data_IF_313626476012
#
_entry.id   IF_313626476012
#
_cell.length_a   1.000
_cell.length_b   1.000
_cell.length_c   1.000
_cell.angle_alpha   90.00
_cell.angle_beta   90.00
_cell.angle_gamma   90.00
#
_symmetry.space_group_name_H-M   'P 1'
#
loop_
_entity.id
_entity.type
_entity.pdbx_description
1 polymer ?
#
# COMPACT_ATOMS: atom_id res chain seq x y z
N UNK A 1 46.10 -52.03 -29.08
CA UNK A 1 45.85 -51.34 -29.64
C UNK A 1 44.03 -51.34 -29.75
N UNK A 2 43.52 -52.64 -29.50
CA UNK A 2 42.13 -52.85 -28.92
C UNK A 2 41.69 -52.48 -27.96
N UNK A 3 42.18 -53.02 -26.59
CA UNK A 3 41.81 -52.48 -25.60
C UNK A 3 41.36 -50.69 -25.19
N UNK A 4 41.22 -50.00 -26.34
CA UNK A 4 40.89 -48.53 -26.06
C UNK A 4 40.00 -48.87 -27.09
N UNK A 5 39.46 -49.33 -27.80
CA UNK A 5 38.40 -48.89 -28.67
C UNK A 5 37.19 -49.57 -27.41
N UNK A 6 36.78 -50.49 -27.24
CA UNK A 6 35.74 -50.97 -26.24
C UNK A 6 35.34 -50.14 -25.52
N UNK A 7 36.26 -49.23 -24.90
CA UNK A 7 36.06 -48.16 -23.87
C UNK A 7 35.35 -46.77 -24.41
N UNK A 8 35.24 -46.88 -25.82
CA UNK A 8 35.10 -45.79 -26.78
C UNK A 8 33.09 -45.92 -27.07
N UNK A 9 32.67 -47.34 -27.07
CA UNK A 9 31.49 -47.77 -27.38
C UNK A 9 30.71 -47.42 -25.91
N UNK A 10 30.88 -47.73 -24.91
CA UNK A 10 30.50 -47.65 -23.75
C UNK A 10 29.88 -46.05 -23.34
N UNK A 11 30.54 -44.88 -24.07
CA UNK A 11 30.04 -43.57 -23.60
C UNK A 11 29.25 -43.18 -24.77
N UNK A 12 28.79 -44.20 -25.56
CA UNK A 12 27.90 -43.36 -26.82
C UNK A 12 26.04 -43.46 -26.25
N UNK A 13 25.83 -44.33 -25.28
CA UNK A 13 24.11 -45.29 -25.02
C UNK A 13 23.92 -44.96 -24.26
N UNK A 14 23.98 -43.46 -23.18
CA UNK A 14 23.10 -42.79 -22.00
C UNK A 14 22.16 -42.05 -22.16
N UNK A 15 20.87 -42.60 -23.11
CA UNK A 15 20.15 -41.69 -23.37
C UNK A 15 19.41 -41.47 -22.43
N UNK A 16 19.37 -40.07 -22.14
CA UNK A 16 18.32 -39.60 -20.96
C UNK A 16 17.38 -39.86 -21.16
N UNK A 17 16.37 -41.10 -20.75
CA UNK A 17 14.66 -41.04 -21.31
C UNK A 17 14.50 -40.64 -20.30
N UNK A 18 14.65 -39.40 -19.52
CA UNK A 18 13.84 -38.47 -17.90
C UNK A 18 12.18 -38.84 -18.33
N UNK A 19 11.94 -40.08 -18.27
CA UNK A 19 10.36 -39.58 -18.36
C UNK A 19 9.78 -39.10 -17.23
N UNK A 20 9.58 -37.91 -17.51
CA UNK A 20 9.05 -36.99 -16.12
C UNK A 20 7.37 -37.16 -16.69
N UNK A 21 6.94 -37.93 -15.44
CA UNK A 21 5.37 -37.99 -15.37
C UNK A 21 4.99 -37.01 -15.00
N UNK A 22 4.84 -35.46 -15.66
CA UNK A 22 4.14 -34.79 -15.36
C UNK A 22 3.09 -34.92 -15.13
N UNK A 23 2.08 -35.15 -13.66
CA UNK A 23 0.98 -35.01 -13.41
C UNK A 23 0.38 -33.67 -14.06
N UNK A 24 -0.22 -33.43 -15.08
CA UNK A 24 -1.17 -32.32 -15.01
C UNK A 24 -1.95 -31.55 -14.05
N UNK A 25 -2.42 -32.47 -13.50
CA UNK A 25 -3.40 -32.09 -12.25
C UNK A 25 -3.14 -31.89 -11.06
N UNK A 26 -1.54 -31.98 -10.25
CA UNK A 26 -0.43 -31.53 -9.47
C UNK A 26 -0.18 -30.44 -9.99
N UNK A 27 0.24 -29.60 -10.82
CA UNK A 27 0.74 -29.04 -11.34
C UNK A 27 -0.20 -27.78 -11.54
N UNK A 28 -1.37 -27.64 -11.89
CA UNK A 28 -2.78 -27.09 -12.05
C UNK A 28 -2.65 -26.93 -10.55
N UNK A 29 -2.94 -27.40 -9.57
CA UNK A 29 -3.12 -27.05 -8.12
C UNK A 29 -2.33 -26.39 -7.64
N UNK A 30 -0.91 -26.75 -8.22
CA UNK A 30 0.13 -26.01 -7.09
C UNK A 30 0.63 -24.76 -8.11
N UNK A 31 -0.16 -24.59 -9.01
CA UNK A 31 -0.16 -23.34 -9.72
C UNK A 31 -1.39 -21.93 -9.56
N UNK A 32 -2.73 -22.83 -8.74
CA UNK A 32 -3.90 -22.08 -8.84
C UNK A 32 -3.89 -21.67 -6.75
N UNK A 33 -2.65 -22.74 -5.87
CA UNK A 33 -2.13 -22.08 -4.63
C UNK A 33 -1.06 -21.03 -4.65
N UNK A 34 -0.43 -21.11 -5.87
CA UNK A 34 0.56 -19.68 -6.01
C UNK A 34 -0.10 -18.39 -6.43
N UNK A 35 -1.28 -18.91 -7.49
CA UNK A 35 -2.23 -17.44 -7.88
C UNK A 35 -2.61 -17.02 -6.18
N UNK A 36 -3.64 -17.82 -5.56
CA UNK A 36 -4.29 -17.09 -4.47
C UNK A 36 -3.28 -17.14 -3.38
N UNK A 37 -2.08 -17.25 -3.37
CA UNK A 37 -0.88 -16.68 -2.54
C UNK A 37 -0.53 -14.93 -2.87
N UNK A 38 -0.45 -14.96 -4.17
CA UNK A 38 -0.40 -13.68 -4.64
C UNK A 38 -1.20 -13.00 -4.56
N UNK A 39 -2.50 -13.05 -4.43
CA UNK A 39 -3.64 -12.49 -4.39
C UNK A 39 -4.07 -12.08 -2.93
N UNK A 40 -3.38 -12.88 -2.15
CA UNK A 40 -3.01 -12.56 -0.43
C UNK A 40 -2.65 -11.26 -0.21
N UNK A 41 -1.74 -11.37 -1.18
CA UNK A 41 0.22 -10.58 -0.51
C UNK A 41 -0.48 -9.19 -1.10
N UNK A 42 -1.05 -9.39 -2.38
CA UNK A 42 -1.46 -7.85 -2.66
C UNK A 42 -2.80 -7.38 -1.69
N UNK A 43 -3.55 -8.49 -1.38
CA UNK A 43 -4.62 -8.02 -0.48
C UNK A 43 -4.10 -7.25 0.73
N UNK A 44 -3.06 -8.21 1.47
CA UNK A 44 -2.60 -7.28 2.41
C UNK A 44 -1.64 -6.22 2.23
N UNK A 45 -1.00 -5.69 1.01
CA UNK A 45 -0.29 -5.03 0.80
C UNK A 45 -1.49 -3.42 0.06
N UNK A 46 -2.67 -3.61 0.08
CA UNK A 46 -3.85 -2.60 -0.32
C UNK A 46 -4.26 -2.56 1.30
N UNK A 47 -4.26 -3.78 1.95
CA UNK A 47 -4.41 -3.00 3.56
C UNK A 47 -3.64 -2.18 4.11
N UNK A 48 -2.31 -2.59 3.94
CA UNK A 48 -1.00 -2.19 4.61
C UNK A 48 -0.78 -0.78 4.56
N UNK A 49 -1.12 0.03 3.34
CA UNK A 49 -0.88 1.11 2.30
C UNK A 49 -1.92 2.07 2.59
N UNK A 50 -2.71 1.95 3.34
CA UNK A 50 -4.50 2.20 3.98
C UNK A 50 -3.97 2.72 5.14
N UNK A 51 -2.96 2.28 6.15
CA UNK A 51 -2.95 2.62 7.27
C UNK A 51 -1.75 3.89 7.10
N UNK A 52 -1.72 4.02 6.55
CA UNK A 52 -0.38 5.85 6.47
C UNK A 52 -1.60 6.91 6.69
N UNK A 53 -2.47 7.04 6.71
CA UNK A 53 -3.43 7.92 7.06
C UNK A 53 -3.88 7.93 8.47
N UNK A 54 -2.96 9.04 9.24
CA UNK A 54 -2.34 8.70 10.36
C UNK A 54 -3.81 8.97 11.13
N UNK A 55 -3.89 8.05 12.35
CA UNK A 55 -4.86 8.23 13.74
C UNK A 55 -4.90 9.50 14.12
N UNK A 56 -5.52 10.71 13.20
CA UNK A 56 -5.97 11.52 13.68
C UNK A 56 -7.01 11.60 14.81
N UNK A 57 -6.54 12.06 16.30
CA UNK A 57 -7.02 12.15 17.13
C UNK A 57 -8.46 13.17 17.03
N UNK A 58 -9.82 12.55 17.40
CA UNK A 58 -11.21 12.84 17.27
C UNK A 58 -10.90 14.39 16.50
N UNK A 59 -11.09 14.87 15.22
CA UNK A 59 -10.70 16.21 15.41
C UNK A 59 -11.79 17.48 15.88
N UNK A 60 -10.92 18.17 16.86
CA UNK A 60 -12.00 19.11 17.93
C UNK A 60 -13.09 19.93 16.76
N UNK A 61 -14.03 19.23 16.78
CA UNK A 61 -15.04 20.53 15.24
C UNK A 61 -15.79 21.69 16.38
N UNK A 62 -15.34 22.99 15.78
CA UNK A 62 -15.73 24.07 16.32
C UNK A 62 -17.04 24.70 15.13
N UNK A 63 -17.64 24.87 15.88
CA UNK A 63 -18.59 25.55 15.00
C UNK A 63 -18.32 27.42 14.95
N UNK A 64 -18.30 27.67 14.35
CA UNK A 64 -17.74 28.85 13.60
C UNK A 64 -18.64 30.12 13.88
N UNK A 65 -18.85 31.24 14.60
CA UNK A 65 -19.57 32.17 15.46
C UNK A 65 -19.26 33.59 14.42
N UNK A 66 -20.52 34.87 14.80
CA UNK A 66 -20.21 35.75 14.16
C UNK A 66 -19.23 36.39 14.67
N UNK A 67 -18.08 37.18 13.61
CA UNK A 67 -17.05 37.76 14.12
C UNK A 67 -15.62 37.06 13.92
N UNK A 68 -16.05 35.80 13.92
CA UNK A 68 -15.19 35.01 14.08
C UNK A 68 -14.22 34.96 12.70
N UNK A 69 -12.65 34.83 12.66
CA UNK A 69 -11.89 34.85 11.57
C UNK A 69 -10.93 32.75 12.12
N UNK A 70 -11.02 32.66 10.64
CA UNK A 70 -9.74 31.69 10.40
C UNK A 70 -8.61 31.86 11.45
N UNK A 71 -7.86 33.56 11.05
CA UNK A 71 -6.91 33.91 12.21
C UNK A 71 -7.05 33.89 13.48
N UNK A 72 -8.37 34.60 14.00
CA UNK A 72 -8.42 34.52 15.54
C UNK A 72 -8.76 33.50 16.14
N UNK A 73 -9.58 32.31 15.20
CA UNK A 73 -9.52 30.97 15.73
C UNK A 73 -7.91 30.21 16.20
N UNK A 74 -7.33 31.03 15.10
CA UNK A 74 -5.89 29.83 15.25
C UNK A 74 -4.66 30.36 16.36
N UNK A 75 -5.45 31.75 16.75
CA UNK A 75 -4.57 32.21 17.74
C UNK A 75 -5.25 32.17 18.84
N UNK A 76 -6.14 32.22 19.02
CA UNK A 76 -6.87 31.73 20.56
C UNK A 76 -6.52 30.08 20.94
N UNK A 77 -6.83 29.15 19.94
CA UNK A 77 -6.14 28.08 20.43
C UNK A 77 -5.10 27.42 19.99
N UNK A 78 -4.35 27.92 18.78
CA UNK A 78 -3.02 27.32 18.94
C UNK A 78 -2.17 28.75 19.07
N UNK A 79 -1.34 29.11 20.37
CA UNK A 79 -0.76 30.65 20.42
C UNK A 79 0.33 30.33 19.77
N UNK A 80 0.61 28.86 20.03
CA UNK A 80 2.47 28.68 20.30
C UNK A 80 3.11 28.52 18.61
N UNK A 81 2.13 28.48 17.70
CA UNK A 81 2.02 27.91 16.48
C UNK A 81 2.06 29.18 15.61
N UNK A 82 2.40 29.18 14.31
CA UNK A 82 2.34 29.98 13.44
C UNK A 82 0.90 29.88 12.76
N UNK A 83 0.38 30.82 12.85
CA UNK A 83 -1.16 31.07 12.02
C UNK A 83 -1.35 30.66 10.75
N UNK A 84 -0.36 30.99 10.26
CA UNK A 84 -0.73 30.76 8.88
C UNK A 84 -0.14 29.04 8.42
N UNK A 85 0.62 28.46 8.94
CA UNK A 85 0.87 27.32 8.79
C UNK A 85 -0.52 26.48 9.31
N UNK A 86 -1.32 26.54 10.04
CA UNK A 86 -2.60 26.37 10.88
C UNK A 86 -3.89 26.49 10.08
N UNK A 87 -3.81 27.75 9.26
CA UNK A 87 -5.12 27.95 8.43
C UNK A 87 -4.73 27.37 7.52
N UNK A 88 -3.57 27.41 6.89
CA UNK A 88 -3.34 26.00 5.63
C UNK A 88 -3.66 24.68 5.73
N UNK A 89 -3.18 24.44 7.32
CA UNK A 89 -3.75 22.92 7.88
C UNK A 89 -5.54 22.90 8.23
N UNK A 90 -5.71 23.59 8.78
CA UNK A 90 -7.62 23.91 8.37
C UNK A 90 -8.18 23.81 7.46
N UNK A 91 -8.00 24.54 6.34
CA UNK A 91 -7.88 24.62 4.57
C UNK A 91 -7.92 23.30 4.31
N UNK A 92 -6.59 22.59 4.58
CA UNK A 92 -6.23 21.28 3.94
C UNK A 92 -7.68 20.31 3.90
N UNK A 93 -7.91 20.53 5.80
CA UNK A 93 -8.56 18.59 6.60
C UNK A 93 -9.78 19.33 6.07
N UNK A 94 -10.15 20.50 5.99
CA UNK A 94 -11.89 20.83 5.39
C UNK A 94 -12.21 21.25 4.23
N UNK A 95 -11.71 20.73 3.14
CA UNK A 95 -11.43 21.18 2.02
C UNK A 95 -11.57 22.34 1.46
N UNK A 96 -11.06 24.21 1.97
CA UNK A 96 -11.79 24.88 2.05
C UNK A 96 -10.84 25.50 0.93
N UNK A 97 -11.37 25.82 -0.58
CA UNK A 97 -11.05 26.41 -1.73
C UNK A 97 -10.24 27.88 -1.15
N UNK A 98 -10.79 28.63 -0.38
CA UNK A 98 -10.66 30.05 0.41
C UNK A 98 -10.61 30.04 1.96
N UNK A 99 -9.54 31.01 2.25
CA UNK A 99 -9.78 31.32 3.57
C UNK A 99 -11.14 31.93 4.33
N UNK A 100 -12.01 32.03 3.30
CA UNK A 100 -13.62 32.26 3.72
C UNK A 100 -13.99 31.50 4.76
N UNK A 101 -14.74 31.90 6.09
CA UNK A 101 -15.50 31.20 6.69
C UNK A 101 -16.77 31.58 6.88
N UNK A 102 -17.92 31.22 6.95
CA UNK A 102 -18.99 31.60 7.54
C UNK A 102 -19.92 31.24 8.71
N UNK A 103 -20.68 32.32 9.50
CA UNK A 103 -21.23 32.01 10.94
C UNK A 103 -22.01 30.50 10.42
N UNK A 104 -21.90 29.47 11.93
CA UNK A 104 -22.80 28.59 11.77
C UNK A 104 -21.73 26.97 10.97
N UNK A 105 -20.93 27.54 9.93
CA UNK A 105 -20.07 26.29 9.83
C UNK A 105 -19.34 25.66 10.28
N UNK A 106 -18.93 24.34 10.57
CA UNK A 106 -18.41 23.41 11.18
C UNK A 106 -16.93 23.07 10.86
N UNK A 107 -15.83 23.15 11.80
CA UNK A 107 -14.71 23.10 10.87
C UNK A 107 -13.69 22.16 11.91
#
# INVERSE_FOLDING_TARGET
>A
MERKIEHLEQVRYLRFKKRWRWNPRKGISNLAIFMMLILFIVMAFYFTAGQSQGQSAPGREITIEEGDTLWGITLKHFPHNDPRKIIAKIRDLNALQSPTIYPGQRL
#
